data_IF_439725162232
#
_entry.id   IF_439725162232
#
_cell.length_a   1.000
_cell.length_b   1.000
_cell.length_c   1.000
_cell.angle_alpha   90.00
_cell.angle_beta   90.00
_cell.angle_gamma   90.00
#
_symmetry.space_group_name_H-M   'P 1'
#
loop_
_entity.id
_entity.type
_entity.pdbx_description
1 polymer ?
#
# COMPACT_ATOMS: atom_id res chain seq x y z
N UNK A 1 39.52 -13.78 4.94
CA UNK A 1 37.82 -12.79 4.86
C UNK A 1 37.86 -13.17 6.08
N UNK A 2 37.02 -11.69 6.46
CA UNK A 2 36.09 -11.68 7.26
C UNK A 2 34.95 -11.32 7.40
N UNK A 3 33.95 -11.06 7.93
CA UNK A 3 32.36 -11.15 7.46
C UNK A 3 31.63 -10.57 8.76
N UNK A 4 31.48 -9.66 9.11
CA UNK A 4 30.39 -8.81 9.89
C UNK A 4 29.05 -9.09 10.14
N UNK A 5 28.85 -9.60 11.29
CA UNK A 5 27.31 -9.99 11.62
C UNK A 5 26.35 -9.16 12.80
N UNK A 6 25.20 -8.36 12.52
CA UNK A 6 25.11 -7.35 13.32
C UNK A 6 24.00 -8.04 13.32
N UNK A 7 23.04 -8.38 14.95
CA UNK A 7 21.85 -8.19 15.83
C UNK A 7 21.22 -7.67 16.17
N UNK A 8 20.11 -7.01 16.12
CA UNK A 8 19.69 -6.17 16.45
C UNK A 8 17.96 -6.57 17.03
N UNK A 9 18.06 -6.47 18.65
CA UNK A 9 16.53 -6.50 18.78
C UNK A 9 15.83 -5.58 19.60
N UNK A 10 14.53 -5.93 20.21
CA UNK A 10 13.89 -4.86 21.06
C UNK A 10 13.90 -5.22 22.68
N UNK A 11 14.40 -4.24 23.07
CA UNK A 11 14.57 -3.88 24.16
C UNK A 11 13.39 -4.82 25.25
N UNK A 12 12.10 -5.12 24.74
CA UNK A 12 11.35 -5.72 25.55
C UNK A 12 10.57 -7.06 24.44
N UNK A 13 9.91 -7.79 24.86
CA UNK A 13 9.31 -8.44 23.65
C UNK A 13 7.58 -8.07 23.91
N UNK A 14 6.82 -8.07 22.90
CA UNK A 14 5.59 -7.43 22.56
C UNK A 14 4.60 -8.31 23.41
N UNK A 15 4.35 -8.59 24.41
CA UNK A 15 3.13 -9.58 25.03
C UNK A 15 1.90 -9.12 24.55
N UNK A 16 0.86 -10.07 23.47
CA UNK A 16 -0.26 -9.77 23.39
C UNK A 16 -1.09 -10.69 24.29
N UNK A 17 -2.77 -10.56 23.84
CA UNK A 17 -3.15 -11.13 25.08
C UNK A 17 -3.33 -12.91 24.72
N UNK A 18 -3.12 -13.15 23.51
CA UNK A 18 -3.30 -14.51 23.46
C UNK A 18 -1.82 -15.16 22.47
N UNK A 19 -0.92 -14.09 22.49
CA UNK A 19 0.75 -14.59 21.80
C UNK A 19 1.53 -13.65 22.69
N UNK A 20 3.04 -14.26 22.19
CA UNK A 20 4.04 -13.13 22.26
C UNK A 20 4.57 -12.90 20.74
N UNK A 21 5.04 -11.46 20.75
CA UNK A 21 5.52 -11.19 19.36
C UNK A 21 6.87 -10.56 19.51
N UNK A 22 7.93 -11.86 19.46
CA UNK A 22 9.46 -10.73 19.29
C UNK A 22 9.64 -10.94 17.77
N UNK A 23 10.44 -9.86 17.46
CA UNK A 23 11.58 -9.35 16.32
C UNK A 23 12.79 -9.68 16.54
N UNK A 24 13.58 -10.25 15.33
CA UNK A 24 14.85 -10.08 15.17
C UNK A 24 15.23 -9.28 14.37
N UNK A 25 16.26 -8.37 13.83
CA UNK A 25 17.03 -7.80 12.61
C UNK A 25 18.39 -8.11 12.17
N UNK A 26 18.73 -9.37 11.44
CA UNK A 26 20.24 -9.51 11.41
C UNK A 26 20.37 -9.11 10.31
N UNK A 27 22.07 -8.26 10.12
CA UNK A 27 22.11 -8.07 8.68
C UNK A 27 23.85 -8.90 8.68
N UNK A 28 23.99 -9.20 7.76
CA UNK A 28 25.38 -9.92 7.24
C UNK A 28 25.99 -9.07 6.48
N UNK A 29 27.13 -8.29 7.12
CA UNK A 29 27.80 -7.03 6.22
C UNK A 29 28.60 -7.68 4.80
N UNK A 30 27.78 -8.74 4.26
CA UNK A 30 28.06 -8.60 2.54
C UNK A 30 27.18 -8.23 1.51
N UNK A 31 27.82 -7.63 0.57
CA UNK A 31 26.81 -7.63 -0.50
C UNK A 31 26.54 -9.31 -1.83
N UNK A 32 25.72 -9.46 -2.04
CA UNK A 32 25.08 -10.50 -2.39
C UNK A 32 24.35 -10.42 -3.63
N UNK A 33 24.13 -11.23 -4.35
CA UNK A 33 23.36 -11.53 -5.51
C UNK A 33 21.85 -11.66 -5.25
N UNK A 34 20.52 -11.57 -5.63
CA UNK A 34 19.44 -12.05 -4.89
C UNK A 34 18.92 -13.03 -5.15
N UNK A 35 19.65 -14.09 -5.85
CA UNK A 35 19.47 -15.34 -6.03
C UNK A 35 20.18 -16.45 -4.66
N UNK A 36 21.36 -15.65 -4.61
CA UNK A 36 22.18 -16.37 -3.31
C UNK A 36 22.15 -16.02 -2.07
N UNK A 37 21.05 -14.56 -2.08
CA UNK A 37 20.56 -14.47 -0.68
C UNK A 37 18.92 -15.12 -0.33
N UNK A 38 18.35 -15.68 -1.43
CA UNK A 38 17.15 -16.36 -1.58
C UNK A 38 17.28 -18.03 -1.33
N UNK A 39 18.55 -18.59 -1.75
CA UNK A 39 18.94 -19.39 -1.70
C UNK A 39 19.79 -19.87 -0.10
N UNK A 40 20.13 -18.87 0.16
CA UNK A 40 20.81 -18.86 1.83
C UNK A 40 19.66 -18.91 2.84
N UNK A 41 18.50 -17.84 2.21
CA UNK A 41 17.12 -18.09 3.30
C UNK A 41 16.40 -18.98 3.34
N UNK A 42 16.51 -20.28 1.82
CA UNK A 42 15.56 -21.50 2.19
C UNK A 42 16.64 -22.70 2.96
N UNK A 43 18.03 -22.34 2.85
CA UNK A 43 19.11 -23.15 3.06
C UNK A 43 18.84 -22.85 4.85
N UNK A 44 18.69 -21.67 5.45
CA UNK A 44 19.09 -21.45 6.67
C UNK A 44 17.17 -21.57 7.55
N UNK A 45 16.17 -21.65 6.69
CA UNK A 45 14.81 -21.93 6.97
C UNK A 45 14.58 -23.23 7.43
N UNK A 46 15.13 -23.71 6.35
CA UNK A 46 15.03 -25.50 6.89
C UNK A 46 15.96 -26.31 8.18
N UNK A 47 17.24 -25.76 8.04
CA UNK A 47 17.97 -25.81 9.58
C UNK A 47 17.46 -25.01 10.76
N UNK A 48 16.25 -24.10 10.52
CA UNK A 48 16.00 -23.29 11.58
C UNK A 48 14.57 -24.23 11.86
N UNK A 49 13.84 -25.10 11.33
CA UNK A 49 12.42 -25.77 11.15
C UNK A 49 13.13 -27.39 12.17
N UNK A 50 14.47 -27.48 11.93
CA UNK A 50 15.05 -28.75 12.88
C UNK A 50 15.17 -28.18 14.44
N UNK A 51 15.92 -27.31 14.19
CA UNK A 51 16.55 -26.39 15.45
C UNK A 51 15.76 -26.36 16.42
N UNK A 52 14.57 -25.66 16.20
CA UNK A 52 13.31 -25.34 16.77
C UNK A 52 12.30 -26.03 16.26
N UNK A 53 12.30 -27.19 16.61
CA UNK A 53 11.04 -27.75 16.70
C UNK A 53 10.21 -28.21 17.71
N UNK A 54 10.99 -27.89 19.17
CA UNK A 54 10.26 -27.88 20.63
C UNK A 54 10.23 -26.60 21.09
N UNK A 55 10.22 -25.65 19.86
CA UNK A 55 9.84 -24.34 20.74
C UNK A 55 8.09 -23.81 19.99
N UNK A 56 7.06 -22.88 20.88
CA UNK A 56 5.96 -22.85 20.46
C UNK A 56 5.57 -21.69 19.61
N UNK A 57 6.75 -22.27 18.43
CA UNK A 57 5.96 -21.52 17.62
C UNK A 57 4.98 -21.67 16.47
N UNK A 58 4.14 -20.45 16.42
CA UNK A 58 2.63 -20.48 15.71
C UNK A 58 2.29 -20.01 14.39
N UNK A 59 3.53 -19.45 13.96
CA UNK A 59 3.75 -18.41 12.41
C UNK A 59 4.16 -19.76 11.52
N UNK A 60 3.62 -19.39 10.61
CA UNK A 60 4.29 -20.27 9.10
C UNK A 60 6.08 -20.28 9.15
N UNK A 61 6.71 -20.54 8.85
CA UNK A 61 8.00 -20.87 8.81
C UNK A 61 8.36 -19.54 7.58
N UNK A 62 7.80 -19.48 6.49
CA UNK A 62 8.23 -17.84 5.75
C UNK A 62 7.97 -16.93 6.12
N UNK A 63 7.11 -16.62 7.57
CA UNK A 63 6.74 -15.83 8.77
C UNK A 63 8.11 -15.69 9.31
N UNK A 64 8.56 -16.73 10.03
CA UNK A 64 9.93 -16.67 10.86
C UNK A 64 10.93 -15.96 10.14
N UNK A 65 11.40 -16.56 8.98
CA UNK A 65 12.03 -15.73 7.82
C UNK A 65 11.37 -14.80 7.23
N UNK A 66 11.28 -13.62 7.27
CA UNK A 66 10.78 -12.90 5.96
C UNK A 66 11.21 -12.92 5.09
N UNK A 67 10.49 -13.20 4.17
CA UNK A 67 11.29 -13.34 2.45
C UNK A 67 11.04 -12.00 1.59
N UNK A 68 10.46 -11.20 2.22
CA UNK A 68 10.13 -9.54 1.82
C UNK A 68 11.55 -8.75 1.71
N UNK A 69 12.05 -9.13 2.83
CA UNK A 69 13.64 -8.28 2.99
C UNK A 69 14.56 -8.77 1.60
N UNK A 70 14.04 -10.18 1.65
CA UNK A 70 15.20 -10.62 0.37
C UNK A 70 15.30 -10.50 -1.00
N UNK A 71 13.09 -10.69 -0.91
CA UNK A 71 12.92 -9.83 -2.13
C UNK A 71 13.46 -8.32 -2.84
N UNK A 72 13.26 -7.40 -1.66
CA UNK A 72 13.62 -5.85 -1.95
C UNK A 72 12.33 -5.11 -1.97
N UNK A 73 11.28 -6.19 -1.58
CA UNK A 73 9.95 -5.36 -1.75
C UNK A 73 9.27 -4.15 -0.62
N UNK A 74 10.01 -4.97 0.56
CA UNK A 74 9.63 -4.05 1.70
C UNK A 74 10.78 -3.28 2.40
N UNK A 75 9.91 -2.14 2.66
CA UNK A 75 11.04 -1.13 3.45
C UNK A 75 11.53 -1.62 4.56
N UNK A 76 12.93 -1.79 5.09
CA UNK A 76 13.23 -1.83 6.11
C UNK A 76 13.21 -0.90 7.41
N UNK A 77 13.28 -0.43 8.71
CA UNK A 77 13.48 0.25 9.63
C UNK A 77 15.06 0.10 9.62
N UNK A 78 14.96 1.47 9.62
CA UNK A 78 16.53 2.43 9.87
C UNK A 78 16.86 2.14 11.71
N UNK A 79 18.38 1.78 11.76
CA UNK A 79 18.26 1.78 12.99
C UNK A 79 17.77 3.09 14.30
N UNK A 80 17.52 2.66 15.00
CA UNK A 80 16.96 3.72 16.02
C UNK A 80 15.60 4.63 15.53
N UNK A 81 15.03 4.05 14.18
CA UNK A 81 13.65 4.38 13.88
C UNK A 81 12.47 3.38 14.66
N UNK A 82 11.23 3.72 14.56
CA UNK A 82 10.55 3.11 15.35
C UNK A 82 8.66 3.47 14.98
N UNK A 83 7.90 2.10 14.51
CA UNK A 83 6.58 2.69 14.81
C UNK A 83 5.83 2.67 15.95
N UNK A 84 4.90 3.49 15.27
CA UNK A 84 4.11 4.20 16.76
C UNK A 84 3.78 3.15 17.53
N UNK A 85 3.28 3.76 18.60
CA UNK A 85 3.28 2.51 19.89
C UNK A 85 4.49 1.42 19.91
N UNK A 86 5.42 1.19 19.36
CA UNK A 86 6.55 -0.07 19.20
C UNK A 86 7.98 0.58 19.68
N UNK A 87 8.81 -0.42 20.22
CA UNK A 87 10.22 0.35 20.71
C UNK A 87 10.82 0.25 19.36
N UNK A 88 12.36 0.73 19.38
CA UNK A 88 12.88 0.63 18.37
C UNK A 88 13.90 -0.60 18.24
N UNK A 89 14.81 -1.25 17.72
CA UNK A 89 15.34 -2.26 17.38
C UNK A 89 17.09 -1.44 17.98
N UNK A 90 17.39 -1.93 18.76
CA UNK A 90 18.81 -1.84 19.22
C UNK A 90 20.27 -2.55 19.02
N UNK A 91 20.92 -2.63 18.50
CA UNK A 91 22.01 -3.59 18.13
C UNK A 91 22.53 -4.42 20.02
N UNK A 92 22.53 -5.78 20.06
CA UNK A 92 22.28 -6.08 20.61
C UNK A 92 23.32 -7.46 20.94
N UNK A 93 23.64 -7.53 19.48
CA UNK A 93 25.13 -8.42 19.50
C UNK A 93 25.97 -8.22 17.99
N UNK A 94 27.03 -8.32 18.50
CA UNK A 94 28.33 -8.49 16.62
C UNK A 94 29.21 -9.39 17.04
N UNK A 95 28.91 -10.14 15.72
CA UNK A 95 29.94 -11.26 15.55
C UNK A 95 30.81 -11.17 14.11
N UNK A 96 31.48 -11.61 14.36
CA UNK A 96 32.59 -11.38 13.38
C UNK A 96 33.07 -13.42 13.09
N UNK A 97 32.84 -13.46 11.53
CA UNK A 97 33.29 -14.24 10.98
C UNK A 97 34.68 -14.08 10.60
N UNK A 98 35.78 -14.97 10.91
CA UNK A 98 37.18 -14.75 10.21
C UNK A 98 37.29 -15.89 9.02
N UNK A 99 37.85 -16.35 7.94
CA UNK A 99 38.34 -17.69 7.42
C UNK A 99 39.46 -17.50 7.63
N UNK A 100 40.26 -18.35 8.10
CA UNK A 100 42.02 -18.71 7.84
C UNK A 100 42.66 -20.18 8.07
N UNK A 101 43.23 -20.62 6.93
CA UNK A 101 44.04 -21.69 6.37
C UNK A 101 42.56 -22.81 6.01
N UNK A 102 41.57 -22.28 5.64
CA UNK A 102 40.29 -22.93 5.59
C UNK A 102 38.91 -23.31 6.31
N UNK A 103 39.49 -23.17 7.43
CA UNK A 103 38.83 -22.81 8.34
C UNK A 103 37.95 -21.59 9.24
N UNK A 104 36.55 -22.06 9.56
CA UNK A 104 36.05 -20.47 9.65
C UNK A 104 36.19 -20.84 11.28
N UNK A 105 36.47 -19.37 12.05
CA UNK A 105 36.36 -19.01 13.23
C UNK A 105 35.21 -17.91 13.63
N UNK A 106 34.41 -18.06 14.57
CA UNK A 106 33.25 -17.11 15.08
C UNK A 106 33.87 -16.16 16.26
N UNK A 107 33.88 -15.11 16.54
CA UNK A 107 33.67 -14.24 17.44
C UNK A 107 32.86 -13.12 17.70
N UNK A 108 32.61 -13.12 18.77
CA UNK A 108 31.59 -11.94 18.80
C UNK A 108 32.72 -10.94 20.05
N UNK A 109 31.73 -9.69 19.33
CA UNK A 109 32.62 -8.24 19.70
C UNK A 109 31.76 -7.68 20.50
N UNK A 110 32.71 -6.96 21.55
CA UNK A 110 32.08 -6.21 22.27
C UNK A 110 31.25 -4.63 21.79
N UNK A 111 30.20 -5.13 22.14
CA UNK A 111 29.27 -3.89 21.72
C UNK A 111 29.12 -2.28 21.90
N UNK A 112 29.62 -2.33 23.12
CA UNK A 112 29.98 -1.18 24.07
C UNK A 112 31.39 -0.76 23.24
N UNK A 113 32.07 -0.84 22.38
CA UNK A 113 33.07 -0.31 21.80
C UNK A 113 32.95 -0.28 20.04
N UNK A 114 31.65 -0.37 19.70
CA UNK A 114 30.91 -0.07 18.57
C UNK A 114 30.66 1.86 18.26
N UNK A 115 31.77 2.07 17.57
CA UNK A 115 31.42 3.38 17.76
C UNK A 115 30.10 3.69 16.59
N UNK A 116 28.69 3.92 17.03
CA UNK A 116 27.54 4.08 16.62
C UNK A 116 27.88 5.51 15.37
N UNK A 117 28.07 6.63 16.06
CA UNK A 117 28.57 7.65 15.11
C UNK A 117 28.89 7.40 13.77
N UNK A 118 29.91 6.81 13.90
CA UNK A 118 30.99 6.53 12.39
C UNK A 118 30.09 5.37 11.85
N UNK A 119 29.65 4.37 12.67
CA UNK A 119 29.11 3.03 12.26
C UNK A 119 28.21 2.95 11.78
N UNK A 120 26.82 3.48 11.94
CA UNK A 120 25.25 3.38 11.99
C UNK A 120 24.72 2.84 10.37
N UNK A 121 25.35 3.37 9.64
CA UNK A 121 25.07 2.85 8.17
C UNK A 121 25.56 1.50 7.88
N UNK A 122 26.45 1.12 8.73
CA UNK A 122 26.25 -0.61 8.58
C UNK A 122 25.26 -1.23 9.18
N UNK A 123 24.15 -0.62 10.08
CA UNK A 123 23.13 -1.14 10.37
C UNK A 123 22.00 -0.81 9.21
N UNK A 124 22.40 -0.71 8.11
CA UNK A 124 21.44 -0.42 6.99
C UNK A 124 21.45 -1.79 6.23
N UNK A 125 20.35 -2.44 5.75
CA UNK A 125 20.52 -3.92 4.78
C UNK A 125 20.21 -2.67 3.24
N UNK A 126 20.73 -1.23 3.67
CA UNK A 126 21.20 -1.53 2.00
C UNK A 126 22.65 0.00 2.31
N UNK A 127 23.20 -0.94 2.98
CA UNK A 127 25.19 0.13 3.21
C UNK A 127 25.64 -0.99 1.93
N UNK A 128 26.27 0.48 0.39
CA UNK A 128 26.75 -0.04 -0.22
C UNK A 128 27.90 -0.43 -0.23
N UNK A 129 28.65 -0.18 0.95
CA UNK A 129 30.04 -0.43 1.06
C UNK A 129 30.45 -1.86 1.58
N UNK A 130 29.29 -2.81 1.62
CA UNK A 130 29.64 -4.06 2.23
C UNK A 130 30.61 -4.85 0.91
N UNK A 131 31.57 -5.52 1.51
CA UNK A 131 32.41 -6.26 0.43
C UNK A 131 31.24 -7.43 -0.57
N UNK A 132 31.36 -7.28 -1.88
CA UNK A 132 31.44 -8.44 -2.21
C UNK A 132 32.40 -9.74 -2.32
N UNK A 133 31.94 -10.79 -2.06
CA UNK A 133 32.82 -11.82 -2.41
C UNK A 133 32.58 -12.92 -2.93
N UNK A 134 33.42 -13.27 -3.61
CA UNK A 134 33.19 -14.58 -4.86
C UNK A 134 32.31 -15.35 -3.91
N UNK A 135 31.73 -16.70 -5.02
CA UNK A 135 31.01 -17.54 -4.56
C UNK A 135 31.58 -18.91 -4.33
N UNK A 136 31.85 -19.66 -3.73
CA UNK A 136 32.77 -20.68 -3.83
C UNK A 136 32.32 -21.42 -5.17
N UNK A 137 33.53 -22.32 -6.47
CA UNK A 137 33.17 -22.92 -7.19
C UNK A 137 32.56 -24.22 -7.02
N UNK A 138 32.37 -24.35 -5.64
CA UNK A 138 30.98 -25.50 -5.49
C UNK A 138 30.23 -24.93 -5.10
N UNK A 139 29.46 -23.70 -4.96
CA UNK A 139 28.29 -23.01 -4.89
C UNK A 139 27.88 -22.26 -5.82
N UNK A 140 28.64 -22.27 -6.75
CA UNK A 140 28.78 -21.66 -7.69
C UNK A 140 27.58 -22.04 -8.90
N UNK A 141 27.92 -23.02 -9.19
CA UNK A 141 26.64 -24.15 -9.85
C UNK A 141 25.22 -24.06 -9.27
N UNK A 142 25.39 -24.23 -8.25
CA UNK A 142 24.27 -24.09 -7.03
C UNK A 142 23.59 -22.98 -7.22
N UNK A 143 23.98 -21.80 -7.35
CA UNK A 143 23.54 -20.32 -7.49
C UNK A 143 23.60 -20.02 -8.62
N UNK A 144 24.33 -20.43 -9.48
CA UNK A 144 23.98 -20.10 -11.08
C UNK A 144 22.66 -21.28 -11.77
N UNK A 145 22.78 -22.16 -11.46
CA UNK A 145 21.40 -23.17 -11.56
C UNK A 145 19.99 -22.31 -10.69
N UNK A 146 20.29 -21.78 -9.51
CA UNK A 146 19.26 -21.22 -9.03
C UNK A 146 19.00 -19.68 -9.71
N UNK A 147 19.54 -19.51 -10.08
CA UNK A 147 19.63 -17.98 -11.03
C UNK A 147 19.00 -18.50 -11.97
N UNK A 148 19.25 -19.41 -13.12
CA UNK A 148 18.75 -19.98 -14.08
C UNK A 148 17.41 -20.45 -13.68
N UNK A 149 16.88 -21.43 -12.91
CA UNK A 149 15.67 -21.65 -12.42
C UNK A 149 15.11 -20.47 -12.09
N UNK A 150 15.48 -18.91 -11.31
CA UNK A 150 14.37 -17.75 -11.40
C UNK A 150 14.94 -17.24 -12.31
N UNK A 151 15.13 -17.15 -13.66
CA UNK A 151 15.46 -16.57 -14.67
C UNK A 151 14.27 -17.75 -15.89
N UNK A 152 14.57 -19.07 -15.27
CA UNK A 152 13.34 -19.82 -16.30
C UNK A 152 12.31 -20.54 -15.35
N UNK A 153 12.30 -19.55 -14.25
CA UNK A 153 10.69 -19.02 -13.62
C UNK A 153 10.33 -18.55 -14.22
N UNK A 154 10.58 -17.72 -14.84
CA UNK A 154 10.34 -16.51 -15.91
C UNK A 154 9.98 -17.08 -17.17
N UNK A 155 10.27 -18.56 -17.51
CA UNK A 155 10.00 -19.04 -18.63
C UNK A 155 9.65 -20.85 -18.40
N UNK A 156 9.41 -20.94 -17.02
CA UNK A 156 8.79 -22.25 -16.95
C UNK A 156 8.40 -22.33 -15.10
N UNK A 157 7.49 -21.55 -15.08
CA UNK A 157 6.92 -21.95 -13.98
C UNK A 157 6.35 -23.38 -13.27
N UNK A 158 7.39 -23.88 -12.20
CA UNK A 158 6.99 -25.23 -11.44
C UNK A 158 5.65 -24.47 -10.95
N UNK A 159 4.51 -25.29 -11.20
CA UNK A 159 3.52 -25.03 -10.64
C UNK A 159 3.67 -25.41 -9.36
N UNK A 160 3.64 -24.47 -8.25
CA UNK A 160 3.54 -24.08 -7.02
C UNK A 160 1.72 -24.51 -6.92
N UNK A 161 1.13 -25.13 -6.55
CA UNK A 161 0.12 -25.03 -6.59
C UNK A 161 -0.34 -24.14 -5.41
N UNK A 162 -0.04 -22.77 -6.05
CA UNK A 162 -1.19 -21.65 -5.51
C UNK A 162 -2.66 -22.67 -6.33
N UNK A 163 -3.77 -22.38 -5.44
CA UNK A 163 -4.91 -22.89 -6.24
C UNK A 163 -5.01 -21.73 -6.99
N UNK A 164 -4.74 -21.94 -8.14
CA UNK A 164 -5.12 -21.05 -9.48
C UNK A 164 -6.36 -20.32 -9.76
N UNK A 165 -6.37 -19.59 -9.72
CA UNK A 165 -7.42 -18.45 -10.70
C UNK A 165 -7.62 -19.35 -11.48
N UNK A 166 -8.69 -20.79 -11.47
CA UNK A 166 -9.21 -21.25 -12.28
C UNK A 166 -10.51 -21.10 -12.95
N UNK A 167 -11.27 -19.58 -11.81
CA UNK A 167 -12.54 -19.01 -12.66
C UNK A 167 -12.44 -17.96 -11.65
N UNK A 168 -13.32 -16.82 -12.34
CA UNK A 168 -14.03 -15.57 -12.16
C UNK A 168 -13.99 -15.46 -10.48
N UNK A 169 -15.19 -16.74 -9.88
CA UNK A 169 -15.29 -16.39 -8.18
C UNK A 169 -14.06 -16.56 -7.35
N UNK A 170 -13.00 -17.36 -7.71
CA UNK A 170 -11.73 -17.08 -6.87
C UNK A 170 -11.19 -15.78 -6.61
N UNK A 171 -11.32 -15.23 -8.58
CA UNK A 171 -10.79 -13.31 -8.32
C UNK A 171 -11.73 -13.07 -7.62
N UNK A 172 -12.85 -13.03 -7.87
CA UNK A 172 -13.91 -12.26 -6.63
C UNK A 172 -13.66 -12.20 -5.15
N UNK A 173 -13.39 -13.60 -4.62
CA UNK A 173 -12.83 -14.01 -3.33
C UNK A 173 -11.79 -13.18 -2.70
N UNK A 174 -10.63 -13.13 -3.41
CA UNK A 174 -9.48 -12.57 -3.53
C UNK A 174 -9.20 -10.75 -3.15
N UNK A 175 -10.30 -10.53 -4.36
CA UNK A 175 -10.54 -8.74 -4.12
C UNK A 175 -11.16 -8.59 -2.95
N UNK A 176 -12.23 -9.00 -2.75
CA UNK A 176 -13.25 -9.16 -1.58
C UNK A 176 -12.36 -9.01 -0.16
N UNK A 177 -11.10 -9.81 -0.06
CA UNK A 177 -10.24 -10.10 0.37
C UNK A 177 -9.63 -9.15 0.69
N UNK A 178 -9.05 -8.87 -0.23
CA UNK A 178 -7.90 -7.58 -0.62
C UNK A 178 -8.57 -6.26 -0.05
N UNK A 179 -10.03 -5.48 -0.46
CA UNK A 179 -10.57 -4.71 -0.34
C UNK A 179 -10.96 -4.78 1.43
N UNK A 180 -11.49 -5.50 2.01
CA UNK A 180 -11.57 -5.68 4.00
C UNK A 180 -10.10 -5.77 4.08
N UNK A 181 -8.78 -6.28 4.28
CA UNK A 181 -7.85 -5.79 4.59
C UNK A 181 -7.05 -4.51 4.40
N UNK A 182 -7.81 -3.54 3.60
CA UNK A 182 -7.57 -1.99 3.36
C UNK A 182 -7.94 -1.33 4.57
N UNK A 183 -6.60 -0.57 5.33
CA UNK A 183 -6.63 0.45 5.89
C UNK A 183 -6.65 1.58 4.78
N UNK A 184 -7.43 2.91 5.82
CA UNK A 184 -8.12 4.07 5.27
C UNK A 184 -7.20 4.68 4.07
N UNK A 185 -5.83 4.70 4.38
CA UNK A 185 -4.92 5.30 3.94
C UNK A 185 -4.51 4.59 2.26
N UNK A 186 -5.03 3.47 2.37
CA UNK A 186 -4.64 2.18 1.53
C UNK A 186 -6.36 2.53 0.16
N UNK A 187 -7.52 3.20 0.81
CA UNK A 187 -8.67 3.36 0.03
C UNK A 187 -8.84 3.36 -1.36
N UNK A 188 -7.30 4.18 -1.51
CA UNK A 188 -7.36 4.59 -3.13
C UNK A 188 -7.71 3.37 -4.01
N UNK A 189 -7.46 2.46 -3.65
CA UNK A 189 -6.89 1.02 -4.00
C UNK A 189 -8.59 0.41 -4.73
N UNK A 190 -9.40 0.56 -3.49
CA UNK A 190 -10.64 0.58 -3.94
C UNK A 190 -11.05 1.35 -5.15
N UNK A 191 -11.31 2.71 -4.88
CA UNK A 191 -11.61 3.89 -5.33
C UNK A 191 -11.39 3.51 -7.13
N UNK A 192 -10.16 3.26 -7.17
CA UNK A 192 -9.64 2.75 -8.61
C UNK A 192 -10.22 1.70 -9.13
N UNK A 193 -10.40 0.87 -8.32
CA UNK A 193 -10.74 -0.25 -8.47
C UNK A 193 -12.34 -0.09 -9.38
N UNK A 194 -12.69 0.91 -8.49
CA UNK A 194 -14.44 0.89 -8.09
C UNK A 194 -14.72 1.78 -10.19
N UNK A 195 -13.66 2.79 -9.86
CA UNK A 195 -13.14 3.60 -11.22
C UNK A 195 -13.23 2.58 -12.49
N UNK A 196 -11.95 1.85 -12.52
CA UNK A 196 -11.68 1.17 -13.84
C UNK A 196 -12.97 -0.01 -14.12
N UNK A 197 -13.97 -0.39 -13.00
CA UNK A 197 -15.28 -1.56 -13.58
C UNK A 197 -16.13 -0.61 -14.14
N UNK A 198 -16.42 1.01 -13.93
CA UNK A 198 -17.13 1.29 -14.16
C UNK A 198 -16.91 1.96 -15.46
N UNK A 199 -15.34 1.70 -16.26
CA UNK A 199 -15.32 2.07 -17.84
C UNK A 199 -15.98 1.15 -18.67
N UNK A 200 -16.75 2.06 -19.89
CA UNK A 200 -17.12 1.39 -20.97
C UNK A 200 -16.73 0.58 -21.36
N UNK A 201 -17.58 0.08 -22.49
CA UNK A 201 -16.86 -1.47 -23.10
C UNK A 201 -16.07 -0.92 -24.10
N UNK A 202 -16.03 0.55 -24.57
CA UNK A 202 -15.02 0.62 -25.60
C UNK A 202 -13.78 0.41 -25.20
N UNK A 203 -12.83 0.54 -23.78
CA UNK A 203 -12.34 0.41 -22.97
C UNK A 203 -11.73 -1.17 -23.12
N UNK A 204 -12.60 -2.21 -22.93
CA UNK A 204 -11.81 -3.67 -23.00
C UNK A 204 -12.66 -4.59 -23.78
N UNK A 205 -13.45 -4.04 -24.68
CA UNK A 205 -14.14 -5.18 -25.98
C UNK A 205 -13.17 -4.75 -26.88
N UNK A 206 -13.58 -5.65 -27.88
CA UNK A 206 -13.04 -5.82 -29.13
C UNK A 206 -12.60 -4.83 -29.66
N UNK A 207 -11.34 -4.58 -30.26
CA UNK A 207 -10.36 -3.11 -31.01
C UNK A 207 -9.75 -2.41 -29.75
N UNK A 208 -10.63 -2.54 -28.73
CA UNK A 208 -10.17 -1.47 -27.44
C UNK A 208 -8.19 -1.83 -27.25
N UNK A 209 -7.43 -2.25 -27.60
CA UNK A 209 -6.13 -3.14 -26.95
C UNK A 209 -5.66 -1.50 -26.69
N UNK A 210 -5.16 -0.18 -27.42
CA UNK A 210 -4.76 0.87 -27.15
C UNK A 210 -5.53 1.58 -25.69
N UNK A 211 -6.84 1.66 -25.72
CA UNK A 211 -7.42 1.53 -24.54
C UNK A 211 -6.86 0.89 -23.66
N UNK A 212 -7.31 -0.09 -23.60
CA UNK A 212 -7.05 -1.52 -22.25
C UNK A 212 -5.51 -1.87 -22.32
N UNK A 213 -4.64 -1.32 -22.97
CA UNK A 213 -3.22 -1.44 -22.25
C UNK A 213 -3.11 0.39 -21.40
N UNK A 214 -3.43 1.33 -21.63
CA UNK A 214 -3.46 2.45 -20.87
C UNK A 214 -4.14 2.16 -19.75
N UNK A 215 -4.99 1.69 -19.59
CA UNK A 215 -5.93 1.41 -18.17
C UNK A 215 -4.58 -0.09 -17.48
N UNK A 216 -4.22 -0.72 -17.93
CA UNK A 216 -2.90 -1.36 -17.14
C UNK A 216 -2.05 -0.99 -16.89
N UNK A 217 -1.57 -0.19 -17.82
CA UNK A 217 -0.45 0.88 -17.35
C UNK A 217 -0.86 1.89 -16.17
N UNK A 218 -2.13 2.68 -16.30
CA UNK A 218 -2.54 3.44 -14.94
C UNK A 218 -2.43 2.74 -13.69
N UNK A 219 -3.40 1.53 -13.61
CA UNK A 219 -2.94 0.66 -12.48
C UNK A 219 -2.22 0.35 -12.07
N UNK A 220 -1.09 0.12 -13.01
CA UNK A 220 0.03 -1.01 -12.35
C UNK A 220 1.56 0.37 -12.04
N UNK A 221 1.09 1.47 -12.61
CA UNK A 221 2.06 3.15 -11.90
C UNK A 221 1.43 3.35 -10.59
N UNK A 222 0.14 3.18 -10.21
CA UNK A 222 -0.80 3.31 -8.97
C UNK A 222 -0.30 2.31 -7.89
N UNK A 223 -0.90 0.81 -8.07
CA UNK A 223 -0.44 0.08 -7.48
C UNK A 223 -0.03 -1.48 -8.07
N UNK A 224 0.84 -2.28 -7.14
CA UNK A 224 1.13 -3.55 -7.47
C UNK A 224 -0.43 -4.51 -7.49
N UNK A 225 -1.20 -4.13 -6.47
CA UNK A 225 -2.04 -4.52 -5.52
C UNK A 225 -3.24 -4.66 -6.67
N UNK A 226 -3.33 -3.54 -7.75
CA UNK A 226 -4.17 -3.61 -8.64
C UNK A 226 -3.89 -4.62 -9.80
N UNK A 227 -3.48 -5.30 -9.86
CA UNK A 227 -2.75 -6.86 -10.93
C UNK A 227 -4.57 -7.43 -10.75
N UNK A 228 -5.30 -7.68 -9.76
CA UNK A 228 -6.64 -8.30 -9.32
C UNK A 228 -7.76 -7.58 -9.97
N UNK A 229 -7.38 -6.21 -10.65
CA UNK A 229 -8.12 -4.94 -10.87
C UNK A 229 -8.37 -5.05 -12.11
N UNK A 230 -7.23 -5.14 -12.65
CA UNK A 230 -6.65 -5.71 -14.39
C UNK A 230 -7.23 -6.75 -14.69
N UNK A 231 -7.15 -7.88 -13.85
CA UNK A 231 -7.12 -9.32 -14.20
C UNK A 231 -8.88 -9.38 -14.47
N UNK A 232 -9.45 -8.74 -13.46
CA UNK A 232 -11.04 -8.99 -13.50
C UNK A 232 -11.48 -7.85 -14.88
N UNK A 233 -10.99 -6.84 -15.07
CA UNK A 233 -11.28 -5.89 -16.07
C UNK A 233 -10.89 -7.06 -17.30
N UNK A 234 -10.14 -7.39 -17.59
CA UNK A 234 -10.37 -8.07 -19.05
C UNK A 234 -10.83 -9.20 -18.86
N UNK A 235 -10.78 -9.54 -17.36
CA UNK A 235 -12.06 -11.18 -18.11
C UNK A 235 -13.49 -10.50 -18.39
N UNK A 236 -13.68 -9.59 -18.12
CA UNK A 236 -15.50 -8.73 -18.85
C UNK A 236 -15.60 -9.34 -20.07
N UNK A 237 -14.64 -8.86 -21.20
CA UNK A 237 -14.84 -9.38 -22.35
C UNK A 237 -13.56 -9.46 -23.14
N UNK A 238 -12.70 -10.07 -23.53
CA UNK A 238 -11.47 -10.77 -24.09
C UNK A 238 -11.48 -10.34 -25.58
N UNK A 239 -10.21 -8.79 -25.06
CA UNK A 239 -10.21 -7.75 -26.65
C UNK A 239 -8.94 -8.78 -27.35
N UNK A 240 -8.84 -9.70 -27.06
CA UNK A 240 -7.37 -10.55 -27.58
C UNK A 240 -7.80 -11.80 -27.55
N UNK A 241 -7.97 -12.33 -29.06
CA UNK A 241 -8.33 -13.82 -29.31
C UNK A 241 -7.25 -15.13 -28.91
N UNK A 242 -5.82 -14.57 -28.17
CA UNK A 242 -4.87 -14.93 -27.61
C UNK A 242 -5.11 -15.42 -26.31
N UNK A 243 -6.24 -14.63 -25.54
CA UNK A 243 -6.68 -15.51 -24.18
C UNK A 243 -7.84 -15.45 -24.30
N UNK A 244 -8.78 -16.35 -25.20
CA UNK A 244 -9.54 -16.78 -25.08
C UNK A 244 -9.53 -18.43 -24.84
N UNK A 245 -10.22 -18.40 -24.60
CA UNK A 245 -10.16 -20.45 -24.18
C UNK A 245 -11.40 -21.05 -25.50
N UNK A 246 -11.20 -22.06 -25.19
CA UNK A 246 -12.49 -22.96 -26.62
C UNK A 246 -13.80 -22.78 -25.89
N UNK A 247 -14.22 -22.09 -25.51
CA UNK A 247 -15.43 -21.18 -25.05
C UNK A 247 -15.64 -20.36 -25.61
N UNK A 248 -14.40 -19.35 -25.95
CA UNK A 248 -14.60 -18.06 -26.13
C UNK A 248 -14.67 -17.02 -25.14
N UNK A 249 -14.35 -17.57 -24.21
CA UNK A 249 -14.47 -16.95 -22.48
C UNK A 249 -12.83 -16.70 -22.56
N UNK A 250 -12.67 -15.65 -21.26
CA UNK A 250 -11.13 -15.85 -20.78
C UNK A 250 -10.75 -16.84 -20.09
N UNK A 251 -9.56 -17.57 -20.70
CA UNK A 251 -8.94 -18.44 -20.55
C UNK A 251 -7.71 -18.55 -19.45
N UNK A 252 -8.30 -18.71 -18.03
CA UNK A 252 -7.55 -18.60 -17.16
C UNK A 252 -6.47 -19.06 -16.45
N UNK A 253 -5.67 -20.25 -17.51
CA UNK A 253 -4.28 -20.62 -17.65
C UNK A 253 -3.74 -19.33 -18.18
N UNK A 254 -4.19 -18.50 -18.38
CA UNK A 254 -2.63 -17.33 -19.13
C UNK A 254 -2.66 -16.68 -17.95
N UNK A 255 -3.59 -16.40 -17.31
CA UNK A 255 -2.92 -15.56 -15.60
C UNK A 255 -1.26 -15.43 -15.24
N UNK A 256 -0.58 -16.34 -16.02
CA UNK A 256 0.60 -16.01 -15.50
C UNK A 256 1.66 -15.06 -16.61
N UNK A 257 0.79 -15.41 -17.76
CA UNK A 257 1.31 -14.80 -18.83
C UNK A 257 0.86 -13.22 -18.77
N UNK A 258 -0.17 -13.02 -18.31
CA UNK A 258 -0.57 -11.41 -17.46
C UNK A 258 -0.09 -11.55 -16.55
N UNK A 259 0.62 -11.91 -15.45
CA UNK A 259 1.47 -11.39 -14.64
C UNK A 259 2.69 -10.95 -14.83
N UNK A 260 3.12 -11.52 -15.86
CA UNK A 260 4.79 -11.28 -16.30
C UNK A 260 4.44 -9.93 -17.74
N UNK A 261 3.28 -9.72 -18.24
CA UNK A 261 2.84 -8.73 -18.90
C UNK A 261 2.24 -7.55 -18.19
N UNK A 262 2.01 -7.61 -16.97
CA UNK A 262 2.15 -6.85 -15.83
C UNK A 262 3.44 -6.14 -15.06
N UNK A 263 4.22 -7.06 -15.36
CA UNK A 263 5.33 -6.98 -14.39
C UNK A 263 6.53 -5.94 -15.72
N UNK A 264 6.33 -6.42 -16.93
CA UNK A 264 6.87 -5.14 -17.55
C UNK A 264 5.60 -3.93 -17.59
N UNK A 265 5.05 -3.62 -17.46
CA UNK A 265 4.41 -2.22 -17.40
C UNK A 265 4.98 -1.43 -16.27
N UNK A 266 5.89 -1.77 -15.10
CA UNK A 266 6.44 -0.76 -14.11
C UNK A 266 7.76 -0.36 -14.67
N UNK A 267 8.46 -1.27 -16.14
CA UNK A 267 9.73 -0.86 -16.13
C UNK A 267 9.56 0.21 -17.67
N UNK A 268 8.68 0.50 -18.06
CA UNK A 268 8.16 0.74 -19.56
C UNK A 268 8.00 2.53 -19.48
N UNK A 269 9.01 3.23 -20.23
CA UNK A 269 9.15 4.52 -20.44
C UNK A 269 7.57 5.10 -21.29
N UNK A 270 7.11 4.24 -21.44
CA UNK A 270 5.85 4.19 -22.25
C UNK A 270 4.71 4.46 -21.28
N UNK A 271 4.52 4.82 -19.76
CA UNK A 271 3.93 5.21 -18.92
C UNK A 271 3.38 6.52 -18.75
N UNK A 272 3.25 7.13 -19.48
CA UNK A 272 3.38 8.84 -20.37
C UNK A 272 2.52 9.27 -19.11
N UNK A 273 3.27 8.91 -17.37
CA UNK A 273 2.63 9.53 -16.68
C UNK A 273 1.26 9.03 -16.36
N UNK A 274 0.96 8.26 -16.71
CA UNK A 274 -0.83 7.57 -16.72
C UNK A 274 -0.87 6.62 -15.10
N UNK A 275 -1.68 7.40 -14.41
CA UNK A 275 -2.42 6.73 -12.99
C UNK A 275 -3.88 6.90 -12.58
N UNK A 276 -4.13 6.33 -11.27
CA UNK A 276 -5.64 6.66 -11.27
C UNK A 276 -5.91 7.54 -11.71
N UNK A 277 -5.70 8.97 -11.60
CA UNK A 277 -6.01 9.80 -12.13
C UNK A 277 -6.47 9.80 -13.40
N UNK A 278 -5.68 9.31 -14.68
CA UNK A 278 -6.04 9.14 -16.20
C UNK A 278 -7.21 8.20 -15.82
N UNK A 279 -7.56 7.47 -15.07
CA UNK A 279 -8.91 6.21 -15.06
C UNK A 279 -9.93 7.27 -14.46
N UNK A 280 -9.66 7.91 -13.30
CA UNK A 280 -10.80 8.75 -12.80
C UNK A 280 -11.40 9.93 -13.84
N UNK A 281 -10.51 10.10 -14.61
CA UNK A 281 -10.66 10.80 -15.75
C UNK A 281 -11.44 10.99 -17.04
N UNK A 282 -11.17 9.36 -17.42
CA UNK A 282 -11.53 8.83 -18.19
C UNK A 282 -13.13 8.51 -17.96
N UNK A 283 -13.70 7.80 -16.76
CA UNK A 283 -14.35 7.50 -16.06
C UNK A 283 -15.58 8.52 -16.24
N UNK A 284 -15.31 9.50 -15.35
CA UNK A 284 -15.29 11.26 -15.26
C UNK A 284 -16.33 11.51 -16.92
N UNK A 285 -15.47 11.88 -17.88
CA UNK A 285 -15.25 11.73 -19.34
C UNK A 285 -16.87 10.66 -20.46
N UNK A 286 -16.53 9.56 -19.75
CA UNK A 286 -16.90 8.23 -20.95
C UNK A 286 -17.94 7.71 -19.73
N UNK A 287 -18.41 7.92 -18.75
CA UNK A 287 -19.48 7.07 -18.09
C UNK A 287 -19.77 8.34 -16.67
N UNK A 288 -20.40 9.05 -17.29
CA UNK A 288 -20.39 10.36 -15.62
C UNK A 288 -21.27 10.16 -14.62
N UNK A 289 -22.21 9.29 -15.24
CA UNK A 289 -23.69 8.75 -14.26
C UNK A 289 -22.65 7.47 -13.02
N UNK A 290 -21.94 6.94 -13.82
CA UNK A 290 -21.14 6.03 -12.34
C UNK A 290 -20.12 6.50 -12.20
N UNK A 291 -19.68 7.34 -12.64
CA UNK A 291 -18.35 8.40 -11.99
C UNK A 291 -19.06 9.01 -10.47
N UNK A 292 -20.70 9.75 -10.98
CA UNK A 292 -20.84 10.62 -9.58
C UNK A 292 -21.32 9.15 -8.54
N UNK A 293 -22.31 8.01 -9.03
CA UNK A 293 -22.40 7.34 -7.47
C UNK A 293 -20.58 6.67 -7.33
N UNK A 294 -19.78 6.39 -7.80
CA UNK A 294 -18.24 6.00 -7.38
C UNK A 294 -18.45 7.43 -5.77
N UNK A 295 -18.10 8.20 -6.96
CA UNK A 295 -17.43 9.56 -5.74
C UNK A 295 -18.71 9.86 -4.88
N UNK A 296 -20.02 9.71 -4.87
CA UNK A 296 -20.38 9.72 -3.91
C UNK A 296 -20.32 8.63 -2.54
N UNK A 297 -20.05 7.69 -2.78
CA UNK A 297 -19.60 6.38 -2.08
C UNK A 297 -18.56 6.70 -1.81
N UNK A 298 -17.63 6.74 -2.22
CA UNK A 298 -16.13 7.33 -1.84
C UNK A 298 -16.31 8.10 -0.76
N UNK A 299 -17.20 9.31 -0.74
CA UNK A 299 -17.02 10.61 -0.14
C UNK A 299 -17.86 10.12 1.21
N UNK A 300 -18.85 9.20 1.05
CA UNK A 300 -19.58 8.81 1.66
C UNK A 300 -18.70 8.00 3.04
N UNK A 301 -17.89 7.15 2.36
CA UNK A 301 -16.84 6.54 3.15
C UNK A 301 -15.94 7.34 4.23
N UNK A 302 -15.33 8.30 3.37
CA UNK A 302 -14.78 9.50 4.44
C UNK A 302 -15.46 9.86 5.20
N UNK A 303 -16.81 10.67 4.99
CA UNK A 303 -17.40 10.91 6.32
C UNK A 303 -17.25 9.87 6.83
N UNK A 304 -18.08 8.33 6.82
CA UNK A 304 -17.87 7.40 8.17
C UNK A 304 -16.72 7.42 8.74
N UNK A 305 -15.96 7.25 7.78
CA UNK A 305 -14.15 7.19 8.78
C UNK A 305 -14.31 8.50 9.75
N UNK A 306 -14.35 9.52 9.18
CA UNK A 306 -13.91 10.82 10.30
C UNK A 306 -15.05 10.65 11.56
N UNK A 307 -16.08 9.83 11.44
CA UNK A 307 -16.86 9.50 12.68
C UNK A 307 -16.26 8.07 13.56
N UNK A 308 -15.56 7.12 13.28
CA UNK A 308 -14.89 6.10 13.59
C UNK A 308 -14.37 6.41 14.58
N UNK A 309 -14.43 5.59 15.81
CA UNK A 309 -13.42 5.76 17.04
C UNK A 309 -12.74 4.43 16.60
N UNK A 310 -11.79 4.50 17.13
CA UNK A 310 -10.73 3.12 17.56
C UNK A 310 -11.57 2.50 18.77
N UNK A 311 -11.74 1.50 18.51
CA UNK A 311 -12.22 0.62 19.49
C UNK A 311 -12.04 0.68 20.77
N UNK A 312 -10.68 0.91 21.17
CA UNK A 312 -10.49 1.00 22.56
C UNK A 312 -9.94 2.31 23.08
N UNK A 313 -10.90 3.44 22.87
CA UNK A 313 -9.71 4.61 22.99
C UNK A 313 -11.12 5.75 23.05
N UNK A 314 -12.00 5.35 24.36
CA UNK A 314 -12.89 6.95 24.42
C UNK A 314 -13.15 7.75 23.77
N UNK A 315 -14.64 7.92 23.62
CA UNK A 315 -15.43 8.81 23.12
C UNK A 315 -14.79 10.41 22.22
N UNK A 316 -14.06 9.95 21.48
CA UNK A 316 -13.28 11.33 20.92
C UNK A 316 -14.34 11.75 19.71
N UNK A 317 -14.52 12.82 19.74
CA UNK A 317 -15.30 13.17 19.27
C UNK A 317 -14.22 13.62 17.24
N UNK A 318 -14.47 13.83 16.91
CA UNK A 318 -13.73 13.93 15.07
C UNK A 318 -13.17 14.82 15.02
N UNK A 319 -11.86 14.79 14.80
CA UNK A 319 -10.99 15.97 14.73
C UNK A 319 -10.53 16.59 13.37
N UNK A 320 -10.20 18.36 13.70
CA UNK A 320 -10.21 19.10 12.34
C UNK A 320 -9.43 18.05 11.06
N UNK A 321 -8.54 17.69 11.76
CA UNK A 321 -8.08 16.68 10.67
C UNK A 321 -8.62 15.52 9.63
N UNK A 322 -9.25 14.64 11.15
CA UNK A 322 -10.39 13.87 10.41
C UNK A 322 -11.04 14.44 8.89
N UNK A 323 -11.84 15.61 9.27
CA UNK A 323 -12.59 16.52 8.54
C UNK A 323 -11.78 16.67 7.12
N UNK A 324 -10.74 17.45 7.67
CA UNK A 324 -9.96 17.65 6.45
C UNK A 324 -9.04 16.48 5.41
N UNK A 325 -9.31 15.38 5.90
CA UNK A 325 -9.06 14.22 5.04
C UNK A 325 -10.08 14.52 4.43
N UNK A 326 -11.74 14.48 4.21
CA UNK A 326 -12.79 14.27 4.11
C UNK A 326 -12.89 15.17 2.69
N UNK A 327 -12.30 16.69 3.49
CA UNK A 327 -12.29 17.64 2.50
C UNK A 327 -10.90 17.39 1.08
N UNK A 328 -10.12 16.62 1.37
CA UNK A 328 -9.27 16.48 0.27
C UNK A 328 -9.76 15.61 -0.36
N UNK A 329 -10.25 14.08 0.01
CA UNK A 329 -10.84 13.42 -0.80
C UNK A 329 -12.13 14.01 -2.02
N UNK A 330 -12.59 14.84 -1.23
CA UNK A 330 -13.47 15.57 -2.66
C UNK A 330 -12.76 16.39 -3.10
N UNK A 331 -11.99 17.29 -2.72
CA UNK A 331 -11.33 18.40 -4.00
C UNK A 331 -9.74 18.29 -4.22
N UNK A 332 -8.99 16.69 -4.33
CA UNK A 332 -7.98 16.95 -4.45
C UNK A 332 -7.13 16.87 -5.57
N UNK A 333 -8.42 17.01 -6.73
CA UNK A 333 -8.29 17.20 -8.08
C UNK A 333 -8.74 19.02 -8.61
N UNK A 334 -9.29 19.49 -7.50
CA UNK A 334 -9.42 21.04 -7.96
C UNK A 334 -8.38 22.19 -7.34
N UNK A 335 -8.04 21.80 -6.12
CA UNK A 335 -7.00 22.23 -5.49
C UNK A 335 -5.84 22.01 -5.02
N UNK A 336 -4.77 23.20 -4.95
CA UNK A 336 -3.61 22.63 -4.57
C UNK A 336 -3.21 23.74 -3.62
N UNK A 337 -2.27 23.44 -2.67
CA UNK A 337 -1.25 24.12 -1.80
C UNK A 337 -0.21 24.46 -2.31
N UNK A 338 0.42 25.88 -2.87
CA UNK A 338 1.75 25.51 -3.15
C UNK A 338 2.91 26.14 -2.13
N UNK A 339 2.11 26.60 -1.13
CA UNK A 339 3.02 27.18 0.14
C UNK A 339 2.45 27.06 1.19
N UNK A 340 2.55 27.00 2.15
CA UNK A 340 1.89 26.29 3.72
C UNK A 340 2.43 27.58 4.18
N UNK A 341 3.24 28.00 4.42
CA UNK A 341 3.46 29.69 5.13
C UNK A 341 2.67 30.66 4.50
N UNK A 342 2.51 30.90 3.48
CA UNK A 342 2.17 32.38 2.78
C UNK A 342 0.68 31.77 2.55
N UNK A 343 0.37 30.73 2.70
CA UNK A 343 -0.76 30.37 2.31
C UNK A 343 -1.72 30.32 1.23
N UNK A 344 -0.78 30.30 0.66
CA UNK A 344 -0.37 30.08 -1.27
C UNK A 344 -1.73 28.98 -1.76
N UNK A 345 -2.76 29.34 -2.69
CA UNK A 345 -3.64 28.09 -3.37
C UNK A 345 -3.84 28.19 -4.62
N UNK A 346 -4.33 26.98 -5.28
CA UNK A 346 -4.52 27.28 -6.59
C UNK A 346 -5.89 26.84 -6.98
N UNK A 347 -6.79 27.16 -7.69
CA UNK A 347 -8.17 26.09 -7.95
C UNK A 347 -8.14 26.01 -9.75
N UNK A 348 -8.36 24.60 -9.74
CA UNK A 348 -8.54 24.50 -11.15
C UNK A 348 -10.01 24.43 -11.68
N UNK A 349 -9.96 25.67 -12.64
CA UNK A 349 -11.37 26.23 -12.89
C UNK A 349 -11.17 26.58 -14.50
N UNK A 350 -11.69 25.85 -15.62
CA UNK A 350 -12.45 26.01 -17.02
C UNK A 350 -10.90 25.70 -17.72
N UNK A 351 -10.55 24.63 -17.25
CA UNK A 351 -9.44 24.08 -17.67
C UNK A 351 -7.94 24.57 -17.56
N UNK A 352 -7.98 25.28 -16.77
CA UNK A 352 -6.38 26.33 -15.96
C UNK A 352 -6.80 26.17 -14.64
N UNK A 353 -5.74 26.85 -14.10
CA UNK A 353 -5.10 27.19 -12.60
C UNK A 353 -5.53 28.40 -12.58
N UNK A 354 -5.97 28.64 -11.41
CA UNK A 354 -6.03 30.04 -11.06
C UNK A 354 -5.56 30.29 -9.39
N UNK A 355 -4.73 31.08 -9.48
CA UNK A 355 -4.57 31.41 -7.74
C UNK A 355 -5.59 31.70 -7.00
N UNK A 356 -5.77 31.45 -6.42
CA UNK A 356 -6.61 31.22 -5.16
C UNK A 356 -6.11 31.45 -3.69
N UNK A 357 -7.11 33.21 -3.45
CA UNK A 357 -6.70 33.99 -2.29
C UNK A 357 -6.77 33.00 -1.05
N UNK A 358 -6.09 32.86 -0.50
CA UNK A 358 -5.70 32.05 0.84
C UNK A 358 -6.24 30.45 0.98
N UNK A 359 -7.02 30.16 -0.15
CA UNK A 359 -7.85 28.56 -0.49
C UNK A 359 -9.63 29.36 -0.05
N UNK A 360 -9.99 30.73 -0.77
CA UNK A 360 -11.09 31.03 0.15
C UNK A 360 -12.37 30.29 -0.25
N UNK A 361 -12.35 29.93 -1.77
CA UNK A 361 -13.62 29.26 -2.53
C UNK A 361 -13.39 28.03 -2.02
N UNK A 362 -12.17 27.10 -1.20
CA UNK A 362 -12.17 25.66 -0.71
C UNK A 362 -12.79 25.82 0.72
N UNK A 363 -12.50 26.75 1.21
CA UNK A 363 -12.95 26.78 2.77
C UNK A 363 -14.97 27.21 2.66
N UNK A 364 -15.42 28.25 1.25
CA UNK A 364 -16.67 27.96 1.32
C UNK A 364 -17.01 27.21 1.14
N UNK A 365 -16.21 25.52 0.18
CA UNK A 365 -17.38 24.61 0.20
C UNK A 365 -17.25 23.43 1.15
N UNK A 366 -16.70 24.23 2.31
CA UNK A 366 -16.53 23.35 3.70
C UNK A 366 -18.15 23.73 4.30
N UNK A 367 -18.62 24.73 3.49
CA UNK A 367 -20.22 25.26 4.15
C UNK A 367 -20.77 25.01 3.37
N UNK A 368 -20.58 24.57 2.34
CA UNK A 368 -21.69 23.89 0.93
C UNK A 368 -21.56 22.12 1.01
N UNK A 369 -20.65 21.72 -0.02
CA UNK A 369 -20.52 20.38 -0.49
C UNK A 369 -20.29 19.91 0.80
N UNK A 370 -19.12 20.02 1.35
CA UNK A 370 -18.90 19.32 2.70
C UNK A 370 -20.04 18.96 3.45
N UNK A 371 -20.41 20.00 3.96
CA UNK A 371 -21.79 20.12 4.77
C UNK A 371 -23.01 19.06 3.97
N UNK A 372 -23.22 19.44 2.90
CA UNK A 372 -23.77 18.50 2.56
C UNK A 372 -24.01 17.09 2.46
N UNK A 373 -22.28 16.70 1.67
CA UNK A 373 -22.20 15.26 2.13
C UNK A 373 -22.68 14.46 3.93
N UNK A 374 -21.94 15.35 4.49
CA UNK A 374 -22.39 15.11 5.92
C UNK A 374 -23.90 14.80 6.18
N UNK A 375 -24.89 15.95 5.47
CA UNK A 375 -26.44 15.66 5.26
C UNK A 375 -26.91 14.42 4.95
N UNK A 376 -26.36 14.10 3.69
CA UNK A 376 -26.92 12.73 3.06
C UNK A 376 -26.40 11.72 4.08
N UNK A 377 -25.00 11.36 4.76
CA UNK A 377 -25.28 10.68 5.82
C UNK A 377 -25.85 10.37 7.26
N UNK A 378 -26.11 11.54 7.37
CA UNK A 378 -27.06 12.44 8.40
C UNK A 378 -28.20 11.44 8.29
N UNK A 379 -29.14 11.49 6.87
CA UNK A 379 -30.66 10.99 6.38
C UNK A 379 -30.17 9.82 6.15
N UNK A 380 -28.75 9.13 5.37
CA UNK A 380 -29.13 7.71 5.26
C UNK A 380 -28.89 6.60 6.72
N UNK A 381 -28.25 7.68 7.89
CA UNK A 381 -28.07 6.91 8.96
C UNK A 381 -29.72 6.84 10.14
N UNK A 382 -30.48 8.22 9.53
CA UNK A 382 -31.93 8.46 10.58
C UNK A 382 -32.89 7.06 9.40
N UNK A 383 -32.40 6.82 8.48
CA UNK A 383 -33.68 5.67 7.29
C UNK A 383 -33.54 4.52 8.06
N UNK A 384 -31.94 4.32 8.26
CA UNK A 384 -31.40 3.04 9.39
C UNK A 384 -32.10 3.00 10.42
N UNK A 385 -31.96 3.94 11.47
CA UNK A 385 -32.50 4.04 13.05
C UNK A 385 -33.95 4.07 12.85
N UNK A 386 -34.76 4.10 11.78
CA UNK A 386 -36.14 4.23 11.86
C UNK A 386 -36.57 2.42 11.34
N UNK A 387 -35.58 2.08 10.07
CA UNK A 387 -35.68 0.51 9.65
C UNK A 387 -35.77 -0.54 11.11
N UNK A 388 -35.17 0.48 12.06
CA UNK A 388 -34.34 -1.01 13.64
C UNK A 388 -35.11 -0.73 14.51
N UNK A 389 -35.58 -1.80 14.89
CA UNK A 389 -36.27 -1.60 16.78
C UNK A 389 -35.40 -1.48 17.15
N UNK A 390 -36.19 -0.95 18.65
CA UNK A 390 -35.37 0.12 19.37
C UNK A 390 -34.46 -1.48 20.69
N UNK A 391 -34.79 -2.43 20.21
CA UNK A 391 -34.04 -3.28 20.81
C UNK A 391 -33.39 -4.42 20.25
N UNK A 392 -32.89 -3.81 18.77
CA UNK A 392 -31.93 -3.76 18.12
C UNK A 392 -30.33 -3.82 18.44
N UNK A 393 -29.18 -4.88 18.57
CA UNK A 393 -27.98 -4.84 19.10
C UNK A 393 -27.18 -3.48 18.63
N UNK A 394 -27.35 -3.24 17.01
CA UNK A 394 -26.65 -2.16 16.71
C UNK A 394 -27.43 -0.47 16.77
N UNK A 395 -28.95 -0.29 17.56
CA UNK A 395 -29.40 0.80 17.28
C UNK A 395 -28.60 2.00 18.11
N UNK A 396 -28.34 1.40 19.30
CA UNK A 396 -27.40 2.54 20.09
C UNK A 396 -26.02 2.99 19.87
N UNK A 397 -25.36 2.14 19.14
CA UNK A 397 -24.11 2.04 18.07
C UNK A 397 -24.55 3.25 16.95
N UNK A 398 -25.76 2.94 16.00
CA UNK A 398 -26.25 4.01 15.32
C UNK A 398 -26.32 5.11 15.50
N UNK A 399 -27.23 5.30 16.59
CA UNK A 399 -27.98 6.33 17.34
C UNK A 399 -26.61 7.39 17.56
N UNK A 400 -25.48 6.85 18.20
CA UNK A 400 -23.98 7.62 18.69
C UNK A 400 -23.57 8.10 17.56
N UNK A 401 -23.45 7.33 16.27
CA UNK A 401 -22.91 7.85 14.88
C UNK A 401 -23.76 8.96 14.46
N UNK A 402 -24.79 8.97 14.69
CA UNK A 402 -26.44 9.84 13.70
C UNK A 402 -25.95 11.12 15.07
N UNK A 403 -25.57 11.01 15.95
CA UNK A 403 -25.45 12.30 16.78
C UNK A 403 -24.04 12.93 16.85
N UNK A 404 -23.05 12.24 16.34
CA UNK A 404 -21.74 13.09 15.92
C UNK A 404 -21.86 13.19 14.64
N UNK A 405 -22.56 12.66 13.71
CA UNK A 405 -22.44 13.60 12.16
C UNK A 405 -23.12 14.68 12.27
N UNK A 406 -24.14 14.91 13.17
CA UNK A 406 -25.02 16.22 13.61
C UNK A 406 -24.37 17.07 14.29
N UNK A 407 -23.76 17.12 15.12
CA UNK A 407 -22.47 17.79 15.45
C UNK A 407 -21.29 18.26 14.83
N UNK A 408 -20.91 17.72 13.75
CA UNK A 408 -19.87 18.30 13.20
C UNK A 408 -20.73 18.86 11.72
N UNK A 409 -21.87 18.84 11.70
CA UNK A 409 -22.47 19.63 10.28
C UNK A 409 -22.86 20.66 10.73
N UNK A 410 -23.00 20.83 12.41
CA UNK A 410 -23.29 22.44 12.46
C UNK A 410 -21.94 22.95 13.43
N UNK A 411 -20.88 22.34 13.42
CA UNK A 411 -19.40 22.73 13.05
C UNK A 411 -19.18 23.09 12.25
N UNK A 412 -19.39 22.63 11.08
CA UNK A 412 -18.95 23.26 9.51
C UNK A 412 -19.19 23.97 9.38
N UNK A 413 -20.42 25.14 9.96
CA UNK A 413 -21.13 26.58 9.67
C UNK A 413 -20.00 27.59 10.39
N UNK A 414 -19.58 27.40 11.61
CA UNK A 414 -18.44 27.95 12.29
C UNK A 414 -17.48 28.14 11.79
N UNK A 415 -17.43 29.55 11.78
CA UNK A 415 -15.80 29.88 11.40
C UNK A 415 -14.41 29.92 11.87
N UNK A 416 -14.71 29.45 13.39
CA UNK A 416 -13.29 29.05 13.33
C UNK A 416 -12.75 27.77 13.09
N UNK A 417 -13.73 26.79 13.46
CA UNK A 417 -13.66 25.49 12.41
C UNK A 417 -13.56 25.40 10.91
N UNK A 418 -14.14 26.26 10.51
CA UNK A 418 -13.84 26.34 8.92
C UNK A 418 -12.23 26.70 8.82
N UNK A 419 -11.42 27.57 9.79
CA UNK A 419 -10.24 27.89 9.91
C UNK A 419 -9.39 26.83 9.97
N UNK A 420 -9.78 26.18 11.33
CA UNK A 420 -9.10 25.24 11.77
C UNK A 420 -8.70 24.03 10.87
N UNK A 421 -9.56 23.62 10.23
CA UNK A 421 -9.68 22.96 8.78
C UNK A 421 -9.39 23.30 7.82
N UNK A 422 -9.01 24.38 7.13
CA UNK A 422 -8.26 25.05 6.76
C UNK A 422 -6.79 24.51 6.91
N UNK A 423 -6.28 24.98 8.63
CA UNK A 423 -5.06 24.73 8.61
C UNK A 423 -4.43 23.51 8.83
N UNK A 424 -5.14 22.22 8.91
CA UNK A 424 -4.63 20.93 8.44
C UNK A 424 -5.01 20.66 6.59
N UNK A 425 -5.71 21.39 6.36
CA UNK A 425 -5.70 21.36 4.50
C UNK A 425 -5.13 21.61 3.92
N UNK A 426 -4.25 22.56 4.63
CA UNK A 426 -2.90 23.26 3.76
C UNK A 426 -1.64 22.31 3.51
N UNK A 427 -1.40 20.80 4.61
CA UNK A 427 -0.44 20.07 4.83
C UNK A 427 -0.80 19.04 3.81
N UNK A 428 -1.97 19.04 3.32
CA UNK A 428 -2.75 17.65 2.86
C UNK A 428 -3.06 18.09 1.52
N UNK A 429 -3.09 19.31 0.89
CA UNK A 429 -3.31 19.94 -0.17
C UNK A 429 -1.85 20.23 -0.76
N UNK A 430 -0.34 20.19 0.05
CA UNK A 430 0.44 20.92 -0.53
C UNK A 430 1.47 19.93 -1.37
N UNK A 431 1.60 20.58 -2.73
CA UNK A 431 2.65 20.21 -3.38
C UNK A 431 3.61 21.53 -3.84
N UNK A 432 5.14 21.28 -3.20
CA UNK A 432 5.52 22.19 -3.54
C UNK A 432 6.76 22.12 -5.15
N UNK A 433 6.22 20.84 -5.62
CA UNK A 433 6.75 21.34 -6.76
C UNK A 433 5.83 21.61 -8.03
N UNK A 434 4.38 22.02 -7.40
CA UNK A 434 3.60 22.50 -8.39
C UNK A 434 3.82 23.62 -9.33
N UNK A 435 4.16 24.50 -8.91
CA UNK A 435 4.74 25.50 -9.46
C UNK A 435 5.74 25.22 -11.38
N UNK A 436 6.54 24.01 -10.90
CA UNK A 436 7.91 23.70 -11.87
C UNK A 436 6.77 22.99 -13.17
N UNK A 437 5.61 22.60 -12.72
CA UNK A 437 4.72 21.69 -13.28
C UNK A 437 3.92 22.51 -14.18
N UNK A 438 3.57 23.57 -13.91
CA UNK A 438 2.85 24.44 -14.81
C UNK A 438 3.17 24.77 -15.76
N UNK A 439 4.53 25.28 -16.16
CA UNK A 439 5.39 25.74 -16.96
C UNK A 439 5.85 24.91 -18.07
N UNK A 440 5.16 23.47 -17.90
CA UNK A 440 5.51 21.69 -19.12
C UNK A 440 4.30 22.20 -19.81
#
# INVERSE_FOLDING_TARGET
SSVEVFIMEKPNVNCLPEKTKDGIHIIIGLSMHKAAQLLLRERVSDELKDMWEDLPIINDWDDVLDEGIVKGYTNWQLYGSRKPGHEAYKLTSRIVFTKSGGEWSMREKDIGKFDLETNIRKLSARYSEFPNYEILSEAGDVVEEYKNNLNNKKGKKKTVKNKLLDNAAILDDKLEELFESLETLDYIIKETHDYTMALPESYYGPGSHNKWIRVGWALATTSDRLFWTWLKFMSRDVCRDTLKGPDGKFDWSNVAEMREMWDSFGSSENSDGLTNRSIIYWCKRDAPDEYDKIHEATVNYYVYQSIKSEEDKMDRSATEYDISRTLYHMFKDEFVCVSIKNNCWYEYKTQRWFENDSGNSLRLKISSELHSAYLTCIKSKMNQLMAMDQTHELYDVTQKQLNKLCDIANYLKKTQWKNNIMKEARELFFDGDFMNKLDQ
#
